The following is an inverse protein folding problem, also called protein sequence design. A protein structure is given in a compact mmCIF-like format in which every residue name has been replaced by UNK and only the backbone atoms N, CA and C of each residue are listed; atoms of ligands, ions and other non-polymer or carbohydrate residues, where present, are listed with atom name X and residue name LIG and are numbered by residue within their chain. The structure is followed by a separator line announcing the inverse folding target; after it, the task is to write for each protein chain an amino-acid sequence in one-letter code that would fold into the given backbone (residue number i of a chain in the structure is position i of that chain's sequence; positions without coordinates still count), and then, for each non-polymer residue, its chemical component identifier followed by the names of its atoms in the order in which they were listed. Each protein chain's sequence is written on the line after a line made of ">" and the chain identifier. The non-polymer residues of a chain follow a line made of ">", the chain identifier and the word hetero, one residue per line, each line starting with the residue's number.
data_IF_248953140070
#
_entry.id   IF_248953140070
#
_cell.length_a   1.000
_cell.length_b   1.000
_cell.length_c   1.000
_cell.angle_alpha   90.00
_cell.angle_beta   90.00
_cell.angle_gamma   90.00
#
_symmetry.space_group_name_H-M   'P 1'
#
loop_
_entity.id
_entity.type
_entity.pdbx_description
1 polymer ?
#
# COMPACT_ATOMS: atom_id res chain seq x y z
N UNK A 1 5.23 82.10 21.67
CA UNK A 1 3.32 82.00 21.62
C UNK A 1 3.22 81.88 19.67
N UNK A 2 4.02 80.32 19.52
CA UNK A 2 3.82 80.04 18.00
C UNK A 2 2.19 79.45 17.96
N UNK A 3 1.71 79.33 17.04
CA UNK A 3 1.05 78.17 16.57
C UNK A 3 0.93 77.45 15.16
N UNK A 4 1.23 76.63 15.61
CA UNK A 4 1.24 75.38 14.90
C UNK A 4 0.10 75.16 14.39
N UNK A 5 -0.43 75.30 13.69
CA UNK A 5 -1.49 74.55 12.50
C UNK A 5 -0.89 73.63 11.65
N UNK A 6 -1.67 72.51 12.36
CA UNK A 6 -1.46 71.12 11.21
C UNK A 6 -2.60 71.32 10.33
N UNK A 7 -1.93 71.60 9.15
CA UNK A 7 -3.03 71.44 7.63
C UNK A 7 -3.03 69.53 7.31
N UNK A 8 -4.00 69.28 7.64
CA UNK A 8 -4.63 68.03 7.43
C UNK A 8 -4.74 68.41 5.92
N UNK A 9 -3.81 67.78 4.91
CA UNK A 9 -4.03 67.38 3.92
C UNK A 9 -5.46 66.67 3.21
N UNK A 10 -6.22 67.85 2.94
CA UNK A 10 -7.84 67.62 2.12
C UNK A 10 -7.25 66.61 1.04
N UNK A 11 -7.74 65.54 1.03
CA UNK A 11 -7.52 64.64 -0.09
C UNK A 11 -8.85 64.54 -1.30
N UNK A 12 -8.26 65.98 -2.45
CA UNK A 12 -9.08 67.06 -3.23
C UNK A 12 -9.61 65.13 -3.64
N UNK A 13 -10.66 65.30 -3.40
CA UNK A 13 -11.80 63.94 -4.06
C UNK A 13 -11.95 64.60 -5.78
N UNK A 14 -12.02 65.87 -6.17
CA UNK A 14 -12.26 65.66 -7.52
C UNK A 14 -10.98 65.26 -8.53
N UNK A 15 -9.45 65.47 -7.83
CA UNK A 15 -8.35 64.87 -7.90
C UNK A 15 -8.56 63.28 -8.34
N UNK A 16 -9.27 62.74 -7.00
CA UNK A 16 -8.68 61.23 -7.24
C UNK A 16 -9.47 60.89 -8.17
N UNK A 17 -10.57 61.61 -8.29
CA UNK A 17 -11.72 61.46 -9.42
C UNK A 17 -11.39 61.15 -10.91
N UNK A 18 -10.63 61.90 -11.12
CA UNK A 18 -10.17 62.65 -12.75
C UNK A 18 -8.90 61.58 -12.85
N UNK A 19 -7.96 61.26 -11.54
CA UNK A 19 -7.13 60.18 -11.93
C UNK A 19 -7.98 58.62 -12.35
N UNK A 20 -8.61 58.46 -11.30
CA UNK A 20 -9.32 57.42 -11.75
C UNK A 20 -10.22 57.16 -12.96
N UNK A 21 -10.76 58.12 -13.31
CA UNK A 21 -11.14 58.24 -14.92
C UNK A 21 -10.19 58.12 -15.61
N UNK A 22 -8.72 58.28 -15.65
CA UNK A 22 -7.79 58.50 -16.69
C UNK A 22 -7.22 57.09 -16.54
N UNK A 23 -7.03 56.35 -15.48
CA UNK A 23 -6.63 55.07 -15.32
C UNK A 23 -7.60 54.00 -16.28
N UNK A 24 -9.41 54.42 -16.10
CA UNK A 24 -10.51 53.50 -16.64
C UNK A 24 -10.86 53.72 -18.37
N UNK A 25 -10.03 54.98 -18.77
CA UNK A 25 -10.00 55.03 -20.21
C UNK A 25 -9.10 54.82 -20.93
N UNK A 26 -7.62 54.97 -19.65
CA UNK A 26 -6.57 54.21 -20.31
C UNK A 26 -6.65 53.08 -20.19
N UNK A 27 -7.33 52.11 -19.84
CA UNK A 27 -7.92 50.58 -19.67
C UNK A 27 -8.57 49.97 -20.31
N UNK A 28 -9.44 50.90 -20.72
CA UNK A 28 -10.72 50.87 -22.20
C UNK A 28 -9.31 50.88 -23.00
N UNK A 29 -8.74 51.75 -23.81
CA UNK A 29 -8.32 52.20 -24.86
C UNK A 29 -6.90 50.45 -25.12
N UNK A 30 -6.57 49.90 -24.19
CA UNK A 30 -5.55 48.93 -24.08
C UNK A 30 -6.05 48.09 -24.52
N UNK A 31 -7.53 47.90 -24.18
CA UNK A 31 -8.51 46.47 -24.83
C UNK A 31 -8.73 47.10 -25.66
N UNK A 32 -9.42 48.36 -26.17
CA UNK A 32 -9.43 47.82 -28.00
C UNK A 32 -8.50 48.21 -28.42
N UNK A 33 -7.20 48.41 -28.04
CA UNK A 33 -6.26 47.85 -29.24
C UNK A 33 -5.69 46.84 -29.21
N UNK A 34 -6.01 45.75 -28.03
CA UNK A 34 -5.93 44.43 -27.57
C UNK A 34 -6.71 43.34 -28.75
N UNK A 35 -7.78 44.22 -28.92
CA UNK A 35 -9.21 43.41 -29.36
C UNK A 35 -8.82 43.82 -31.09
N UNK A 36 -8.23 45.34 -31.59
CA UNK A 36 -8.07 45.51 -33.04
C UNK A 36 -6.58 44.24 -33.13
N UNK A 37 -5.70 44.23 -32.40
CA UNK A 37 -4.33 43.03 -32.47
C UNK A 37 -5.18 41.68 -33.10
N UNK A 38 -5.98 41.22 -32.17
CA UNK A 38 -6.59 40.03 -32.40
C UNK A 38 -7.38 39.99 -33.71
N UNK A 39 -8.43 40.94 -33.72
CA UNK A 39 -8.93 41.20 -34.90
C UNK A 39 -8.30 41.43 -36.78
N UNK A 40 -6.92 41.66 -36.46
CA UNK A 40 -5.85 42.07 -37.28
C UNK A 40 -4.89 40.48 -37.69
N UNK A 41 -4.37 39.80 -36.73
CA UNK A 41 -4.51 38.70 -36.42
C UNK A 41 -4.67 37.58 -36.34
N UNK A 42 -6.37 37.54 -36.68
CA UNK A 42 -6.77 36.57 -36.21
C UNK A 42 -6.78 34.77 -37.23
N UNK A 43 -5.93 35.17 -38.43
CA UNK A 43 -5.66 34.07 -39.12
C UNK A 43 -4.35 33.33 -38.52
N UNK A 44 -3.36 34.41 -37.86
CA UNK A 44 -2.23 33.77 -37.34
C UNK A 44 -2.52 33.14 -35.96
N UNK A 45 -3.56 33.45 -35.10
CA UNK A 45 -3.65 32.87 -33.82
C UNK A 45 -4.59 32.23 -34.03
N UNK A 46 -5.20 31.83 -34.93
CA UNK A 46 -6.15 30.25 -35.79
C UNK A 46 -5.03 29.29 -36.07
N UNK A 47 -4.21 29.91 -36.51
CA UNK A 47 -3.08 28.99 -37.49
C UNK A 47 -2.20 28.07 -36.17
N UNK A 48 -1.93 28.95 -35.28
CA UNK A 48 -1.16 28.71 -34.08
C UNK A 48 -1.60 27.77 -32.93
N UNK A 49 -3.35 28.43 -33.00
CA UNK A 49 -3.96 27.44 -32.44
C UNK A 49 -3.92 25.88 -32.93
N UNK A 50 -4.53 25.89 -33.88
CA UNK A 50 -4.41 24.48 -34.52
C UNK A 50 -3.25 24.10 -34.60
N UNK A 51 -1.88 24.53 -35.07
CA UNK A 51 -0.97 23.52 -34.79
C UNK A 51 -0.29 23.02 -33.14
N UNK A 52 -1.02 24.30 -32.38
CA UNK A 52 -0.70 23.86 -30.84
C UNK A 52 -1.17 22.72 -30.36
N UNK A 53 -2.69 22.97 -31.03
CA UNK A 53 -3.64 21.80 -30.51
C UNK A 53 -3.44 20.36 -31.17
N UNK A 54 -2.84 20.24 -32.54
CA UNK A 54 -2.06 19.19 -33.16
C UNK A 54 -1.08 19.02 -32.71
N UNK A 55 -0.07 19.30 -32.40
CA UNK A 55 1.10 18.64 -31.20
C UNK A 55 0.94 18.55 -29.95
N UNK A 56 -0.11 19.25 -29.44
CA UNK A 56 -0.95 18.76 -27.93
C UNK A 56 -1.88 17.34 -28.24
N UNK A 57 -2.65 16.88 -29.11
CA UNK A 57 -3.04 15.81 -29.21
C UNK A 57 -2.24 14.92 -29.23
N UNK A 58 -1.11 15.09 -30.01
CA UNK A 58 -0.24 13.83 -30.77
C UNK A 58 0.88 13.38 -29.57
N UNK A 59 1.59 14.63 -28.58
CA UNK A 59 2.09 14.31 -27.57
C UNK A 59 1.07 13.86 -26.10
N UNK A 60 0.15 13.68 -26.06
CA UNK A 60 -0.80 13.15 -25.63
C UNK A 60 -1.13 11.78 -25.55
N UNK A 61 -1.26 11.58 -26.80
CA UNK A 61 -1.37 9.72 -27.58
C UNK A 61 -0.13 9.20 -27.14
N UNK A 62 1.04 9.47 -27.52
CA UNK A 62 2.06 9.20 -26.80
C UNK A 62 2.11 8.83 -25.10
N UNK A 63 1.34 9.84 -24.06
CA UNK A 63 1.57 9.81 -23.00
C UNK A 63 0.62 8.91 -21.55
N UNK A 64 -0.16 7.57 -22.58
CA UNK A 64 -0.97 7.37 -21.89
C UNK A 64 -0.03 5.91 -21.67
N UNK A 65 0.03 5.78 -20.95
CA UNK A 65 0.42 4.31 -19.61
C UNK A 65 -0.45 4.14 -19.25
N UNK A 66 -0.33 2.61 -18.87
CA UNK A 66 -1.45 1.86 -18.65
C UNK A 66 -0.90 0.88 -17.59
N UNK A 67 -1.50 0.81 -16.06
CA UNK A 67 -1.27 0.81 -14.91
C UNK A 67 -1.39 -0.41 -14.56
N UNK A 68 -0.79 -1.43 -14.23
CA UNK A 68 -1.18 -2.84 -13.56
C UNK A 68 -0.59 -3.03 -12.33
N UNK A 69 -1.81 -2.35 -10.98
CA UNK A 69 -1.57 -2.91 -9.74
C UNK A 69 -1.67 -4.34 -8.85
N UNK A 70 -0.67 -4.42 -8.59
CA UNK A 70 -0.78 -5.72 -7.73
C UNK A 70 -0.65 -5.58 -6.54
N UNK A 71 -1.32 -6.21 -5.42
CA UNK A 71 -1.37 -6.15 -3.93
C UNK A 71 -0.27 -7.80 -4.23
N UNK A 72 -0.12 -7.26 -3.25
CA UNK A 72 1.41 -7.97 -2.93
C UNK A 72 1.36 -8.52 -1.33
N UNK A 73 1.50 -9.37 -0.70
CA UNK A 73 2.24 -9.50 0.76
C UNK A 73 3.48 -10.19 0.74
N UNK A 74 5.03 -9.55 1.36
CA UNK A 74 6.15 -10.17 1.64
C UNK A 74 5.98 -10.84 2.73
N UNK A 75 6.37 -12.03 2.38
CA UNK A 75 6.84 -13.16 3.70
C UNK A 75 8.56 -13.17 4.01
N UNK A 76 8.62 -14.32 4.96
CA UNK A 76 9.78 -14.44 5.40
C UNK A 76 10.63 -12.98 6.28
N UNK A 77 9.72 -11.97 6.46
CA UNK A 77 10.65 -10.84 6.58
C UNK A 77 11.19 -9.58 5.28
N UNK A 78 10.89 -10.16 4.55
CA UNK A 78 11.40 -9.64 2.78
C UNK A 78 10.99 -8.42 2.87
N UNK A 79 10.67 -7.45 3.43
CA UNK A 79 10.22 -6.03 3.11
C UNK A 79 11.13 -5.35 2.14
N UNK A 80 12.56 -5.08 2.98
CA UNK A 80 13.24 -4.85 2.81
C UNK A 80 13.85 -5.08 1.50
N UNK A 81 13.98 -6.04 1.14
CA UNK A 81 14.28 -6.86 -0.01
C UNK A 81 13.46 -6.26 -1.41
N UNK A 82 12.16 -6.58 -0.78
CA UNK A 82 11.12 -6.16 -2.09
C UNK A 82 11.59 -4.40 -2.18
N UNK A 83 11.47 -3.89 -1.54
CA UNK A 83 11.70 -2.09 -1.96
C UNK A 83 13.17 -2.01 -2.55
N UNK A 84 14.17 -3.19 -1.75
CA UNK A 84 15.23 -2.64 -2.67
C UNK A 84 15.12 -2.98 -4.31
N UNK A 85 14.21 -4.25 -4.53
CA UNK A 85 14.41 -4.94 -5.88
C UNK A 85 13.80 -3.90 -6.90
N UNK A 86 12.71 -3.20 -6.06
CA UNK A 86 11.76 -2.48 -6.74
C UNK A 86 12.61 -0.95 -7.06
N UNK A 87 13.04 -0.56 -6.16
CA UNK A 87 13.89 0.71 -6.64
C UNK A 87 15.28 0.38 -7.27
N UNK A 88 15.84 -0.76 -7.18
CA UNK A 88 16.50 -1.18 -8.42
C UNK A 88 15.99 -1.19 -9.86
N UNK A 89 14.90 -1.94 -9.85
CA UNK A 89 14.17 -1.87 -11.28
C UNK A 89 14.37 -0.46 -12.07
N UNK A 90 13.47 0.16 -10.90
CA UNK A 90 13.18 2.00 -11.30
C UNK A 90 13.93 2.65 -11.40
N UNK A 91 15.53 2.87 -10.40
CA UNK A 91 16.73 3.25 -11.06
C UNK A 91 17.37 2.72 -12.26
N UNK A 92 17.21 1.54 -12.69
CA UNK A 92 18.24 0.68 -14.56
C UNK A 92 17.08 1.45 -15.29
N UNK A 93 15.28 1.41 -15.09
CA UNK A 93 14.63 2.18 -16.27
C UNK A 93 15.12 3.04 -16.08
N UNK A 94 15.36 4.24 -15.41
CA UNK A 94 15.50 5.82 -15.04
C UNK A 94 17.04 5.88 -16.21
N UNK A 95 18.11 4.94 -16.04
CA UNK A 95 19.26 4.64 -16.77
C UNK A 95 18.75 4.28 -18.37
N UNK A 96 17.69 4.17 -19.09
CA UNK A 96 17.36 3.17 -20.23
C UNK A 96 17.85 2.34 -20.20
N UNK A 97 18.53 1.16 -19.29
CA UNK A 97 19.21 -0.23 -19.24
C UNK A 97 18.17 -1.38 -19.69
N UNK A 98 18.44 -1.13 -20.75
CA UNK A 98 17.25 -2.21 -21.93
C UNK A 98 18.07 -3.82 -21.65
N UNK A 99 19.26 -3.75 -21.44
CA UNK A 99 19.86 -5.38 -21.31
C UNK A 99 19.07 -5.41 -19.56
N UNK A 100 19.53 -4.60 -18.79
CA UNK A 100 18.91 -5.08 -17.62
C UNK A 100 17.11 -5.27 -17.87
N UNK A 101 16.53 -4.76 -18.05
CA UNK A 101 14.70 -4.87 -18.54
C UNK A 101 14.58 -6.55 -19.09
N UNK A 102 15.59 -6.71 -20.18
CA UNK A 102 15.58 -7.85 -20.76
C UNK A 102 15.71 -9.56 -20.04
N UNK A 103 16.70 -8.79 -18.80
CA UNK A 103 16.98 -9.91 -18.25
C UNK A 103 16.14 -10.29 -16.78
N UNK A 104 15.43 -9.49 -16.84
CA UNK A 104 13.77 -9.59 -15.74
C UNK A 104 13.01 -10.80 -16.59
N UNK A 105 13.07 -11.34 -17.87
CA UNK A 105 12.22 -11.67 -18.93
C UNK A 105 11.14 -10.78 -19.54
N UNK A 106 11.32 -9.52 -19.61
CA UNK A 106 10.30 -8.79 -20.18
C UNK A 106 10.81 -8.45 -22.04
N UNK A 107 10.34 -9.45 -22.74
CA UNK A 107 10.69 -9.72 -24.28
C UNK A 107 11.12 -8.13 -25.22
N UNK A 108 10.30 -6.75 -24.75
CA UNK A 108 10.07 -5.59 -25.44
C UNK A 108 10.30 -4.74 -24.52
N UNK A 109 11.85 -4.21 -23.99
CA UNK A 109 12.00 -3.15 -22.83
C UNK A 109 11.17 -2.22 -23.03
N UNK A 110 10.79 -1.68 -24.39
CA UNK A 110 10.17 -0.16 -24.08
C UNK A 110 8.88 -0.45 -23.71
N UNK A 111 8.66 -1.69 -23.20
CA UNK A 111 6.64 -1.44 -22.61
C UNK A 111 7.05 -1.25 -21.18
N UNK A 112 8.17 -1.66 -20.74
CA UNK A 112 8.27 -1.16 -19.05
C UNK A 112 8.51 0.35 -18.76
N UNK A 113 7.78 0.77 -18.50
CA UNK A 113 8.13 2.55 -18.36
C UNK A 113 8.21 3.23 -16.82
N UNK A 114 8.18 2.60 -15.98
CA UNK A 114 7.78 2.77 -14.16
C UNK A 114 7.36 1.67 -13.48
N UNK A 115 7.93 1.15 -12.49
CA UNK A 115 7.35 0.77 -11.47
C UNK A 115 8.13 1.11 -10.21
N UNK A 116 6.25 1.24 -9.20
CA UNK A 116 6.55 2.03 -8.00
C UNK A 116 6.38 1.15 -6.99
N UNK A 117 6.31 1.05 -5.58
CA UNK A 117 5.66 0.35 -4.93
C UNK A 117 5.39 1.16 -3.15
N UNK A 118 4.23 1.00 -2.58
CA UNK A 118 3.76 1.81 -1.44
C UNK A 118 3.08 0.79 -0.56
N UNK A 119 3.12 0.87 0.35
CA UNK A 119 2.26 0.52 1.73
C UNK A 119 0.72 0.79 1.55
N UNK A 120 0.07 0.03 1.33
CA UNK A 120 -1.39 -0.25 1.93
C UNK A 120 -1.25 0.06 3.18
N UNK A 121 -1.73 1.40 3.80
CA UNK A 121 -2.23 1.61 4.99
C UNK A 121 -3.35 1.05 5.51
N UNK A 122 -3.12 0.29 6.36
CA UNK A 122 -4.38 -0.61 7.05
C UNK A 122 -4.16 -0.09 8.97
N UNK A 123 -4.54 1.00 9.09
CA UNK A 123 -4.26 1.47 10.40
C UNK A 123 -5.02 0.12 11.55
N UNK A 124 -6.06 -0.49 11.14
CA UNK A 124 -6.72 -1.40 11.76
C UNK A 124 -5.55 -2.48 12.24
N UNK A 125 -5.10 -2.69 10.87
CA UNK A 125 -4.23 -4.39 10.86
C UNK A 125 -3.07 -3.78 11.78
N UNK A 126 -2.23 -2.54 11.54
CA UNK A 126 -1.17 -2.18 12.24
C UNK A 126 -1.68 -2.22 13.85
N UNK A 127 -2.68 -1.58 14.20
CA UNK A 127 -2.90 -1.95 16.00
C UNK A 127 -2.97 -3.19 16.44
N UNK A 128 -3.49 -4.05 15.35
CA UNK A 128 -3.94 -5.70 15.85
C UNK A 128 -2.26 -6.78 15.43
N UNK A 129 -1.36 -6.38 14.83
CA UNK A 129 -0.54 -6.93 14.69
C UNK A 129 0.40 -6.84 15.44
N UNK A 130 0.58 -5.80 16.81
CA UNK A 130 1.30 -5.25 17.76
C UNK A 130 1.24 -5.98 18.89
N UNK A 131 0.50 -6.58 18.99
CA UNK A 131 0.65 -7.71 20.33
C UNK A 131 -0.30 -8.83 20.38
N UNK A 132 0.06 -9.91 20.66
CA UNK A 132 -0.70 -11.01 21.40
C UNK A 132 -1.12 -10.43 22.81
N UNK A 133 -2.04 -10.67 23.04
CA UNK A 133 -3.09 -10.87 24.52
C UNK A 133 -3.33 -9.69 25.22
N UNK A 134 -4.62 -9.61 25.53
CA UNK A 134 -5.38 -8.33 26.42
C UNK A 134 -4.41 -7.55 27.45
N UNK A 135 -3.52 -7.39 27.60
CA UNK A 135 -2.90 -6.88 28.23
C UNK A 135 -2.26 -5.03 27.44
N UNK A 136 -2.30 -5.51 26.01
CA UNK A 136 -1.56 -4.76 25.12
C UNK A 136 -2.47 -3.64 24.63
N UNK A 137 -3.95 -4.15 24.64
CA UNK A 137 -5.08 -2.98 24.04
C UNK A 137 -5.00 -2.00 24.73
N UNK A 138 -4.75 -1.27 25.77
CA UNK A 138 -4.46 -0.33 26.25
C UNK A 138 -3.52 0.81 26.08
N UNK A 139 -2.42 -0.19 25.66
CA UNK A 139 -1.27 0.35 24.97
C UNK A 139 -1.27 1.04 23.82
N UNK A 140 -1.81 0.33 23.00
CA UNK A 140 -1.97 0.71 21.37
C UNK A 140 -3.17 1.76 21.54
N UNK A 141 -4.33 1.77 22.15
CA UNK A 141 -4.82 3.06 22.40
C UNK A 141 -4.30 4.23 22.55
N UNK A 142 -2.89 4.24 23.60
CA UNK A 142 -2.43 5.25 23.95
C UNK A 142 -1.10 5.36 22.74
N UNK A 143 -0.83 4.68 22.39
CA UNK A 143 0.17 5.26 21.12
C UNK A 143 -0.47 5.69 20.34
N UNK A 144 -1.95 5.33 20.03
CA UNK A 144 -2.59 5.91 18.84
C UNK A 144 -2.83 6.86 19.47
N UNK A 145 -3.71 7.40 20.64
CA UNK A 145 -3.51 8.60 21.17
C UNK A 145 -2.28 9.50 20.92
N UNK A 146 -1.07 9.62 21.30
CA UNK A 146 0.11 10.22 21.30
C UNK A 146 0.10 10.38 19.84
N UNK A 147 0.38 9.36 18.92
CA UNK A 147 0.46 9.81 17.47
C UNK A 147 -0.70 11.07 17.37
N UNK A 148 -1.90 10.66 17.43
CA UNK A 148 -2.95 11.64 16.90
C UNK A 148 -2.68 13.30 17.83
N UNK A 149 -2.20 13.11 19.01
CA UNK A 149 -2.15 14.19 19.47
C UNK A 149 -1.22 15.06 19.33
N UNK A 150 -0.16 14.63 19.01
CA UNK A 150 1.13 15.05 18.28
C UNK A 150 1.91 15.46 17.16
N UNK A 151 1.45 14.58 16.25
CA UNK A 151 1.98 14.38 14.64
C UNK A 151 0.23 14.77 13.92
N UNK A 152 0.54 14.75 12.41
CA UNK A 152 -0.23 14.52 11.37
C UNK A 152 -0.30 12.78 11.25
N UNK A 153 -1.57 12.34 11.23
CA UNK A 153 -1.01 10.42 11.40
C UNK A 153 -1.63 9.95 10.17
N UNK A 154 -1.69 11.09 9.25
CA UNK A 154 -1.68 10.81 7.76
C UNK A 154 0.58 10.79 7.48
N UNK A 155 0.72 11.70 7.76
CA UNK A 155 2.26 11.96 7.61
C UNK A 155 3.46 10.87 8.43
N UNK A 156 2.91 10.56 9.37
CA UNK A 156 3.28 9.41 10.46
C UNK A 156 3.22 7.75 9.84
N UNK A 157 1.42 7.33 9.44
CA UNK A 157 1.22 6.41 8.80
C UNK A 157 2.00 6.14 7.54
N UNK A 158 2.06 7.30 6.86
CA UNK A 158 2.95 7.30 5.22
C UNK A 158 4.44 7.38 4.94
N UNK A 159 4.69 7.52 6.62
CA UNK A 159 6.60 7.49 6.59
C UNK A 159 7.24 6.04 6.80
N UNK A 160 8.25 6.72 5.67
CA UNK A 160 9.13 4.90 5.31
C UNK A 160 8.83 4.03 6.20
N UNK A 161 9.36 4.22 7.66
CA UNK A 161 9.67 3.44 8.64
C UNK A 161 8.49 3.06 9.41
N UNK A 162 7.14 3.82 9.34
CA UNK A 162 5.84 2.94 9.57
C UNK A 162 5.25 2.17 8.62
N UNK A 163 5.48 2.49 7.46
CA UNK A 163 4.95 2.08 6.47
C UNK A 163 5.43 0.25 5.86
N UNK A 164 6.51 0.44 6.50
CA UNK A 164 7.29 -1.20 6.89
C UNK A 164 6.69 -1.91 7.19
N UNK A 165 6.01 -1.70 8.29
CA UNK A 165 5.10 -3.00 9.35
C UNK A 165 3.85 -3.07 8.29
N UNK A 166 3.45 -2.79 7.23
CA UNK A 166 2.27 -3.23 7.18
C UNK A 166 1.99 -3.97 6.23
N UNK A 167 1.03 -4.84 6.18
CA UNK A 167 0.87 -6.46 6.08
C UNK A 167 0.85 -6.24 4.10
N UNK A 168 0.09 -5.48 3.84
CA UNK A 168 -0.06 -5.60 2.32
C UNK A 168 0.93 -4.25 1.49
N UNK A 169 1.22 -4.68 0.48
CA UNK A 169 1.80 -3.38 -0.43
C UNK A 169 1.22 -3.39 -1.64
N UNK A 170 1.23 -2.42 -2.75
CA UNK A 170 0.89 -2.38 -3.88
C UNK A 170 2.21 -2.11 -4.86
N UNK A 171 2.37 -2.90 -5.81
CA UNK A 171 3.33 -2.57 -6.88
C UNK A 171 2.27 -2.19 -8.20
N UNK A 172 2.93 -0.58 -8.37
CA UNK A 172 2.18 -0.33 -9.55
C UNK A 172 3.32 -0.04 -10.88
N UNK A 173 2.44 -1.04 -11.71
CA UNK A 173 3.61 -1.13 -13.09
C UNK A 173 2.91 -0.28 -13.99
N UNK A 174 3.74 0.73 -14.56
CA UNK A 174 3.41 1.63 -15.71
C UNK A 174 4.15 0.93 -17.13
N UNK A 175 3.27 0.51 -17.92
CA UNK A 175 3.39 0.35 -19.72
C UNK A 175 3.10 1.19 -20.73
N UNK A 176 3.66 1.19 -21.48
CA UNK A 176 3.45 2.08 -22.34
C UNK A 176 2.42 1.34 -23.75
N UNK A 177 1.83 0.26 -23.40
CA UNK A 177 0.76 -0.42 -23.91
C UNK A 177 -0.23 -1.34 -23.10
N UNK A 178 -1.08 -1.76 -23.85
CA UNK A 178 -1.85 -2.70 -23.00
C UNK A 178 -1.06 -3.89 -23.01
N UNK A 179 -0.93 -4.83 -22.20
CA UNK A 179 -0.01 -6.20 -21.82
C UNK A 179 -0.61 -6.99 -21.10
N UNK A 180 -1.03 -8.14 -21.49
CA UNK A 180 -0.83 -9.40 -20.15
C UNK A 180 -0.29 -9.67 -19.58
N UNK A 181 -0.46 -10.02 -18.75
CA UNK A 181 -0.11 -10.28 -17.18
C UNK A 181 1.33 -10.97 -17.14
N UNK A 182 1.56 -12.08 -18.17
CA UNK A 182 2.63 -13.03 -18.40
C UNK A 182 3.89 -11.89 -19.30
N UNK A 183 3.54 -10.82 -19.80
CA UNK A 183 4.38 -10.42 -20.59
C UNK A 183 5.41 -9.01 -20.05
N UNK A 184 5.11 -8.94 -18.39
CA UNK A 184 5.54 -8.09 -17.72
C UNK A 184 5.33 -8.20 -16.07
N UNK A 185 4.18 -8.47 -15.81
CA UNK A 185 3.97 -8.55 -14.23
C UNK A 185 4.48 -9.76 -13.68
N UNK A 186 4.16 -11.23 -14.46
CA UNK A 186 4.66 -12.33 -14.34
C UNK A 186 6.64 -12.37 -14.20
N UNK A 187 6.86 -11.82 -15.08
CA UNK A 187 8.67 -12.22 -14.98
C UNK A 187 9.20 -11.31 -13.91
N UNK A 188 8.48 -9.51 -13.81
CA UNK A 188 9.33 -9.18 -12.40
C UNK A 188 8.46 -9.82 -10.87
N UNK A 189 7.55 -10.49 -10.77
CA UNK A 189 7.27 -11.79 -9.79
C UNK A 189 8.29 -12.24 -9.79
N UNK A 190 8.40 -13.01 -10.88
CA UNK A 190 9.21 -14.12 -10.56
C UNK A 190 10.88 -13.80 -10.25
N UNK A 191 10.88 -12.83 -10.80
CA UNK A 191 12.21 -12.18 -10.57
C UNK A 191 12.60 -11.84 -9.16
N UNK A 192 11.38 -10.92 -8.40
CA UNK A 192 10.92 -10.92 -6.75
C UNK A 192 11.28 -11.85 -5.66
N UNK A 193 10.86 -13.04 -6.29
CA UNK A 193 10.59 -14.52 -6.00
C UNK A 193 11.78 -15.73 -5.97
N UNK A 194 12.82 -15.06 -6.49
CA UNK A 194 14.11 -16.06 -7.42
C UNK A 194 14.85 -15.85 -5.81
N UNK A 195 15.05 -14.81 -4.98
CA UNK A 195 16.29 -15.05 -3.91
C UNK A 195 16.71 -15.97 -3.34
N UNK A 196 18.18 -16.90 -3.68
CA UNK A 196 18.09 -17.86 -2.80
C UNK A 196 17.85 -18.19 -1.36
N UNK A 197 18.45 -17.23 -0.75
CA UNK A 197 18.40 -17.36 0.93
C UNK A 197 17.00 -17.39 1.47
N UNK A 198 15.84 -15.85 0.91
CA UNK A 198 14.91 -16.40 0.90
C UNK A 198 13.90 -18.14 0.25
N UNK A 199 14.20 -18.21 -0.78
CA UNK A 199 14.10 -19.37 -1.32
C UNK A 199 13.89 -20.74 0.42
N UNK A 200 15.48 -20.84 0.52
CA UNK A 200 15.63 -21.42 1.66
C UNK A 200 14.89 -21.33 2.63
N UNK A 201 14.93 -20.26 3.22
CA UNK A 201 14.17 -19.76 4.30
C UNK A 201 11.78 -20.24 4.46
N UNK A 202 11.63 -20.11 2.86
CA UNK A 202 10.50 -20.47 2.55
C UNK A 202 9.77 -22.29 3.32
N UNK A 203 11.31 -22.71 2.60
CA UNK A 203 11.22 -24.17 3.07
C UNK A 203 11.43 -24.53 3.89
N UNK A 204 12.10 -24.05 4.72
CA UNK A 204 12.15 -24.51 6.32
C UNK A 204 11.05 -24.33 7.17
N UNK A 205 10.43 -23.01 6.88
CA UNK A 205 9.27 -22.60 7.04
C UNK A 205 7.92 -23.30 6.68
N UNK A 206 8.19 -23.88 5.65
CA UNK A 206 7.14 -24.62 4.96
C UNK A 206 7.25 -26.63 5.50
N UNK A 207 8.04 -26.86 6.10
CA UNK A 207 8.38 -27.82 6.66
C UNK A 207 8.11 -28.06 8.42
N UNK A 208 8.59 -26.54 8.67
CA UNK A 208 7.80 -26.63 10.34
C UNK A 208 6.60 -26.63 10.39
N UNK A 209 6.00 -25.97 9.48
CA UNK A 209 4.20 -25.84 9.78
C UNK A 209 3.91 -27.07 9.94
N UNK A 210 4.13 -28.44 8.41
CA UNK A 210 3.71 -29.21 8.52
C UNK A 210 4.04 -30.06 9.23
N UNK A 211 5.18 -30.19 10.19
CA UNK A 211 5.94 -30.93 11.39
C UNK A 211 4.97 -30.63 12.68
N UNK A 212 4.38 -29.36 12.52
CA UNK A 212 3.60 -28.68 14.08
C UNK A 212 2.42 -28.95 13.46
N UNK A 213 1.49 -29.01 12.05
CA UNK A 213 0.55 -29.89 11.90
C UNK A 213 0.02 -31.13 12.46
N UNK A 214 1.18 -31.98 12.01
CA UNK A 214 1.36 -33.21 12.18
C UNK A 214 1.40 -33.92 13.70
N UNK A 215 2.29 -32.91 14.49
CA UNK A 215 2.02 -33.41 16.32
C UNK A 215 0.87 -33.21 16.65
N UNK A 216 0.49 -31.81 16.16
CA UNK A 216 -1.10 -31.41 16.69
C UNK A 216 -1.98 -32.20 16.03
N UNK A 217 -2.19 -33.20 15.12
CA UNK A 217 -2.52 -34.09 15.06
C UNK A 217 -2.75 -35.28 15.55
N UNK A 218 -1.72 -35.86 15.98
CA UNK A 218 -0.80 -36.40 16.79
C UNK A 218 -1.52 -36.51 18.50
N UNK A 219 -1.30 -35.36 18.29
CA UNK A 219 -1.87 -34.56 20.09
C UNK A 219 -3.25 -34.95 20.32
N UNK A 220 -4.31 -34.17 19.38
CA UNK A 220 -5.30 -34.42 18.92
C UNK A 220 -6.08 -35.75 19.20
N UNK A 221 -5.53 -36.54 18.79
CA UNK A 221 -6.06 -38.56 18.49
C UNK A 221 -5.26 -38.95 19.72
N UNK A 222 -4.57 -38.63 20.50
CA UNK A 222 -4.47 -39.09 22.23
C UNK A 222 -5.59 -38.45 23.02
N UNK A 223 -6.18 -37.39 23.02
CA UNK A 223 -7.06 -36.22 23.61
C UNK A 223 -8.15 -37.18 23.34
N UNK A 224 -8.47 -37.50 22.10
CA UNK A 224 -9.60 -38.27 21.67
C UNK A 224 -9.42 -39.49 22.48
N UNK A 225 -8.28 -40.49 22.14
CA UNK A 225 -8.30 -41.77 23.28
C UNK A 225 -8.68 -41.66 24.33
N UNK A 226 -8.14 -40.71 25.41
CA UNK A 226 -8.72 -40.54 26.91
C UNK A 226 -9.69 -40.40 26.86
N UNK A 227 -10.35 -39.27 26.24
CA UNK A 227 -11.94 -38.83 26.61
C UNK A 227 -12.53 -40.01 25.81
N UNK A 228 -12.34 -40.66 25.26
CA UNK A 228 -12.97 -42.52 24.78
C UNK A 228 -12.73 -43.18 26.24
N UNK A 229 -11.46 -43.25 26.61
CA UNK A 229 -11.75 -44.22 27.90
C UNK A 229 -12.21 -43.93 28.93
N UNK A 230 -12.10 -42.62 29.23
CA UNK A 230 -13.11 -41.77 30.53
C UNK A 230 -14.75 -42.36 29.58
N UNK A 231 -15.35 -42.17 28.71
CA UNK A 231 -16.48 -42.34 28.48
C UNK A 231 -16.54 -44.08 28.48
N UNK A 232 -15.82 -44.54 28.16
CA UNK A 232 -16.14 -46.32 29.12
C UNK A 232 -16.18 -46.76 30.41
N UNK A 233 -15.19 -46.21 31.16
CA UNK A 233 -15.18 -46.41 32.45
C UNK A 233 -16.08 -45.82 33.30
N UNK A 234 -16.59 -44.41 32.73
CA UNK A 234 -18.04 -43.90 33.09
C UNK A 234 -19.51 -44.77 33.49
N UNK A 235 -19.32 -46.19 32.30
CA UNK A 235 -20.31 -46.88 32.35
C UNK A 235 -19.96 -48.04 33.37
N UNK A 236 -18.93 -48.41 34.07
CA UNK A 236 -18.76 -49.12 34.75
C UNK A 236 -18.50 -49.02 36.57
N UNK A 237 -18.42 -48.02 36.87
CA UNK A 237 -18.46 -47.31 38.08
C UNK A 237 -19.57 -46.61 38.80
N UNK A 238 -19.42 -46.91 40.40
CA UNK A 238 -20.95 -46.44 41.03
C UNK A 238 -20.58 -44.87 41.02
N UNK A 239 -21.84 -44.00 40.64
CA UNK A 239 -21.76 -42.63 40.04
C UNK A 239 -21.44 -41.70 41.45
N UNK A 240 -20.95 -42.06 42.41
CA UNK A 240 -20.83 -41.26 43.66
C UNK A 240 -18.99 -40.83 43.90
N UNK A 241 -18.32 -41.42 43.28
CA UNK A 241 -16.82 -41.20 43.37
C UNK A 241 -16.21 -40.49 42.04
N UNK A 242 -16.65 -40.29 41.02
CA UNK A 242 -15.95 -39.85 39.82
C UNK A 242 -16.46 -38.57 39.79
N UNK A 243 -17.30 -37.80 40.74
CA UNK A 243 -18.06 -36.43 39.95
C UNK A 243 -17.65 -35.28 40.46
N UNK A 244 -16.06 -35.50 41.40
CA UNK A 244 -15.45 -34.11 41.90
C UNK A 244 -13.98 -33.80 41.35
N UNK A 245 -13.56 -34.79 40.54
CA UNK A 245 -11.97 -34.54 40.34
C UNK A 245 -12.01 -34.86 38.72
N UNK A 246 -12.74 -35.35 38.07
CA UNK A 246 -12.62 -35.66 36.63
C UNK A 246 -13.32 -34.71 35.38
N UNK A 247 -13.84 -34.14 35.99
CA UNK A 247 -14.76 -33.02 34.95
C UNK A 247 -13.92 -32.12 34.61
N UNK A 248 -13.27 -31.45 35.41
CA UNK A 248 -12.26 -30.33 35.43
C UNK A 248 -11.02 -30.94 34.23
N UNK A 249 -10.48 -32.07 34.59
CA UNK A 249 -9.65 -32.51 33.29
C UNK A 249 -10.18 -32.89 32.00
N UNK A 250 -11.59 -33.08 32.28
CA UNK A 250 -11.67 -33.24 30.68
C UNK A 250 -12.34 -32.01 29.98
N UNK A 251 -12.84 -31.14 30.66
CA UNK A 251 -13.21 -29.80 30.00
C UNK A 251 -11.78 -29.11 29.26
N UNK A 252 -10.61 -28.94 30.44
CA UNK A 252 -9.05 -28.91 29.80
C UNK A 252 -8.66 -29.63 28.94
N UNK A 253 -9.20 -30.88 28.69
CA UNK A 253 -8.59 -31.65 27.03
C UNK A 253 -9.75 -31.10 26.17
N UNK A 254 -10.28 -30.99 26.37
CA UNK A 254 -11.64 -30.61 25.18
C UNK A 254 -10.74 -29.05 24.92
N UNK A 255 -10.49 -28.44 25.64
CA UNK A 255 -10.47 -26.80 25.34
C UNK A 255 -8.96 -26.95 24.53
N UNK A 256 -8.03 -27.49 25.02
CA UNK A 256 -6.90 -27.80 24.16
C UNK A 256 -6.76 -28.44 22.71
N UNK A 257 -7.70 -29.33 22.85
CA UNK A 257 -8.16 -30.08 21.28
C UNK A 257 -8.65 -29.19 20.98
N UNK A 258 -9.79 -27.85 21.15
CA UNK A 258 -10.35 -27.07 20.15
C UNK A 258 -8.92 -25.92 19.95
N UNK A 259 -7.99 -25.51 20.41
CA UNK A 259 -7.12 -24.80 20.48
C UNK A 259 -6.13 -24.73 19.05
N UNK A 260 -5.71 -26.89 19.65
CA UNK A 260 -4.81 -26.97 18.52
C UNK A 260 -5.64 -27.60 17.04
N UNK A 261 -6.88 -27.52 16.95
CA UNK A 261 -7.73 -27.40 15.92
C UNK A 261 -8.00 -26.37 15.10
N UNK A 262 -7.73 -24.93 16.14
CA UNK A 262 -7.78 -24.02 15.27
C UNK A 262 -6.84 -23.48 14.65
N UNK A 263 -5.62 -23.88 16.16
CA UNK A 263 -3.85 -23.74 15.17
C UNK A 263 -3.74 -23.88 13.68
N UNK A 264 -3.81 -25.30 13.98
CA UNK A 264 -4.03 -26.40 12.43
C UNK A 264 -5.13 -25.45 11.26
N UNK A 265 -5.65 -25.19 11.59
CA UNK A 265 -6.63 -24.28 10.50
C UNK A 265 -5.94 -22.81 10.36
N UNK A 266 -5.17 -22.38 11.37
CA UNK A 266 -4.36 -21.11 10.85
C UNK A 266 -3.42 -21.62 10.07
N UNK A 267 -2.18 -22.70 10.09
CA UNK A 267 -1.67 -23.14 9.81
C UNK A 267 -1.51 -23.74 8.40
N UNK A 268 -2.65 -23.89 8.08
CA UNK A 268 -2.77 -24.22 6.67
C UNK A 268 -3.22 -22.98 5.92
N UNK A 269 -3.93 -22.01 6.37
CA UNK A 269 -3.96 -20.67 5.90
C UNK A 269 -2.44 -20.20 5.53
N UNK A 270 -1.91 -19.68 6.48
CA UNK A 270 -0.33 -19.66 6.84
C UNK A 270 0.78 -20.31 5.44
N UNK A 271 0.56 -21.70 5.24
CA UNK A 271 1.05 -22.42 4.18
C UNK A 271 0.41 -21.87 2.49
N UNK A 272 -0.31 -21.56 2.58
CA UNK A 272 -1.08 -20.84 1.00
C UNK A 272 -0.21 -19.35 1.07
N UNK A 273 -0.01 -18.49 2.17
CA UNK A 273 0.44 -17.55 1.94
C UNK A 273 2.20 -17.84 1.67
N UNK A 274 2.68 -18.67 2.30
CA UNK A 274 4.12 -19.15 2.15
C UNK A 274 4.72 -19.58 0.81
N UNK A 275 3.82 -20.10 -0.07
CA UNK A 275 4.08 -20.67 -0.96
C UNK A 275 4.56 -19.59 -1.98
N UNK A 276 4.95 -18.27 -1.91
CA UNK A 276 5.87 -17.13 -2.60
C UNK A 276 6.63 -16.67 -1.75
N UNK A 277 7.27 -15.99 -1.64
CA UNK A 277 8.41 -14.93 -1.36
C UNK A 277 7.53 -13.67 -1.18
N UNK A 278 7.45 -13.31 -2.09
CA UNK A 278 6.12 -12.01 -2.82
C UNK A 278 5.22 -12.76 -3.14
N UNK A 279 3.81 -12.53 -2.12
CA UNK A 279 2.82 -13.75 -2.42
C UNK A 279 1.65 -12.61 -3.13
N UNK A 280 1.81 -12.78 -4.63
CA UNK A 280 0.66 -11.78 -4.94
C UNK A 280 -0.80 -12.24 -4.59
N UNK A 281 -1.90 -11.46 -4.36
CA UNK A 281 -3.09 -11.59 -4.01
C UNK A 281 -3.98 -11.01 -4.99
N UNK A 282 -3.59 -10.16 -5.79
CA UNK A 282 -4.90 -9.46 -6.67
C UNK A 282 -3.88 -8.37 -7.72
N UNK A 283 -4.02 -8.64 -9.01
CA UNK A 283 -4.35 -7.78 -10.12
C UNK A 283 -4.96 -7.21 -10.83
N UNK A 284 -4.58 -6.09 -10.70
CA UNK A 284 -5.71 -4.76 -11.43
C UNK A 284 -5.07 -4.43 -13.04
N UNK A 285 -5.36 -4.52 -14.05
CA UNK A 285 -5.26 -3.93 -14.88
C UNK A 285 -6.06 -2.66 -15.46
N UNK A 286 -5.14 -1.51 -15.77
CA UNK A 286 -6.44 -0.53 -16.14
C UNK A 286 -5.86 -0.05 -17.91
#
# INVERSE_FOLDING_TARGET
>A
MENNTNYASEIDIDQVKQKMRGYVSSFGDKIFDAMLFVKKHIAILIALFVIGAGVGTYLDREAKQYLHKVYVIPNFNSIDYLYEQVDRIESKLKKNDKEFVKSLGIKDPELLNSIEIEPVADIFDFLTQTGSAAEHEQSKVELFRIISDNADVNKVITEKVTSRNYRYHLITIATSKEVDRDEVVDPILNVLNSNPYLLQVQKECIIALHDKVKENDSIIKQINKVVEGYSLQGRAASPSMLYYNNNTDITELLNLKNGLVRENGDNRITEIDFQKIIKDIAVVSN
#
